data_IF_422424498926
#
_entry.id   IF_422424498926
#
_cell.length_a   1.000
_cell.length_b   1.000
_cell.length_c   1.000
_cell.angle_alpha   90.00
_cell.angle_beta   90.00
_cell.angle_gamma   90.00
#
_symmetry.space_group_name_H-M   'P 1'
#
loop_
_entity.id
_entity.type
_entity.pdbx_description
1 polymer ?
#
# COMPACT_ATOMS: atom_id res chain seq x y z
N UNK A 1 -4.13 -21.15 12.00
CA UNK A 1 -3.71 -21.85 10.57
C UNK A 1 -3.41 -21.07 9.71
N UNK A 2 -2.05 -21.42 9.59
CA UNK A 2 -1.31 -20.09 8.55
C UNK A 2 -1.71 -20.92 6.94
N UNK A 3 -1.19 -19.72 6.37
CA UNK A 3 -1.78 -19.97 4.83
C UNK A 3 -2.13 -20.75 4.05
N UNK A 4 -3.35 -20.41 3.29
CA UNK A 4 -3.57 -21.88 2.54
C UNK A 4 -3.50 -21.15 0.85
N UNK A 5 -3.28 -21.94 -0.04
CA UNK A 5 -2.80 -21.75 -1.09
C UNK A 5 -3.95 -21.64 -2.01
N UNK A 6 -4.45 -20.49 -2.70
CA UNK A 6 -5.76 -20.88 -3.55
C UNK A 6 -5.11 -20.28 -5.04
N UNK A 7 -5.40 -21.54 -6.04
CA UNK A 7 -4.94 -21.36 -7.26
C UNK A 7 -5.97 -20.39 -8.36
N UNK A 8 -6.83 -19.93 -7.89
CA UNK A 8 -7.63 -18.90 -8.25
C UNK A 8 -7.48 -17.60 -8.49
N UNK A 9 -6.38 -17.34 -7.33
CA UNK A 9 -5.83 -15.57 -7.66
C UNK A 9 -4.91 -15.40 -8.45
N UNK A 10 -5.81 -14.35 -9.12
CA UNK A 10 -4.97 -14.54 -10.97
C UNK A 10 -3.80 -13.44 -10.40
N UNK A 11 -2.42 -13.79 -11.49
CA UNK A 11 -1.59 -12.79 -10.76
C UNK A 11 -1.90 -11.20 -10.58
N UNK A 12 -1.06 -10.35 -9.38
CA UNK A 12 -1.15 -8.99 -9.23
C UNK A 12 -0.22 -8.40 -10.42
N UNK A 13 -1.27 -7.54 -11.09
CA UNK A 13 -0.91 -6.45 -11.74
C UNK A 13 -0.57 -5.21 -11.26
N UNK A 14 1.10 -4.98 -10.88
CA UNK A 14 1.36 -4.00 -10.86
C UNK A 14 1.74 -2.81 -12.05
N UNK A 15 1.44 -1.44 -12.19
CA UNK A 15 1.22 -0.71 -13.35
C UNK A 15 1.76 0.78 -12.66
N UNK A 16 3.11 0.92 -12.46
CA UNK A 16 3.19 1.57 -11.43
C UNK A 16 3.80 3.05 -12.60
N UNK A 17 3.80 4.06 -12.85
CA UNK A 17 4.42 5.09 -13.79
C UNK A 17 5.56 5.50 -12.85
N UNK A 18 6.99 5.04 -14.16
CA UNK A 18 8.05 5.38 -13.66
C UNK A 18 8.18 7.05 -12.93
N UNK A 19 7.55 7.98 -13.33
CA UNK A 19 7.57 9.02 -12.91
C UNK A 19 6.39 9.85 -12.64
N UNK A 20 6.15 9.69 -11.06
CA UNK A 20 4.79 10.87 -10.73
C UNK A 20 5.32 11.45 -9.60
N UNK A 21 4.61 13.35 -9.57
CA UNK A 21 5.34 13.86 -8.70
C UNK A 21 4.46 13.72 -7.11
N UNK A 22 5.77 13.56 -6.36
CA UNK A 22 4.87 13.13 -4.64
C UNK A 22 5.33 14.92 -3.96
N UNK A 23 4.31 14.61 -2.57
CA UNK A 23 4.76 15.69 -1.87
C UNK A 23 5.36 15.21 -0.68
N UNK A 24 6.18 14.88 -0.10
CA UNK A 24 7.18 14.39 0.61
C UNK A 24 6.80 14.96 2.29
N UNK A 25 6.28 14.56 3.15
CA UNK A 25 5.69 15.21 4.23
C UNK A 25 6.30 13.96 5.52
N UNK A 26 7.21 15.03 7.00
CA UNK A 26 7.19 14.46 7.86
C UNK A 26 5.45 14.70 8.95
N UNK A 27 5.01 13.84 8.95
CA UNK A 27 4.22 13.57 9.58
C UNK A 27 3.58 13.68 11.22
N UNK A 28 5.14 13.97 12.06
CA UNK A 28 5.09 13.72 13.48
C UNK A 28 5.28 12.25 13.05
N UNK A 29 4.43 11.33 12.40
CA UNK A 29 5.18 9.42 12.92
C UNK A 29 5.61 9.11 11.97
N UNK A 30 5.72 9.33 10.48
CA UNK A 30 6.34 8.46 9.53
C UNK A 30 6.84 9.96 8.43
N UNK A 31 7.58 9.07 7.34
CA UNK A 31 7.94 10.35 6.33
C UNK A 31 6.94 9.24 5.46
N UNK A 32 6.16 10.52 5.24
CA UNK A 32 4.76 10.10 3.84
C UNK A 32 5.62 10.77 2.59
N UNK A 33 4.40 10.21 1.61
CA UNK A 33 4.94 10.51 -0.25
C UNK A 33 3.50 10.29 -0.57
N UNK A 34 2.85 11.63 -0.95
CA UNK A 34 1.46 11.51 -1.40
C UNK A 34 1.62 11.91 -2.77
N UNK A 35 1.29 10.64 -3.82
CA UNK A 35 1.05 11.19 -5.14
C UNK A 35 -0.19 12.16 -5.31
N UNK A 36 0.33 13.39 -6.44
CA UNK A 36 -0.22 14.21 -6.40
C UNK A 36 -0.80 14.04 -7.58
N UNK A 37 -0.64 13.86 -8.65
CA UNK A 37 -1.02 13.21 -9.44
C UNK A 37 -0.91 11.57 -10.10
N UNK A 38 -1.43 11.42 -10.88
CA UNK A 38 -0.79 9.61 -11.77
C UNK A 38 -2.14 9.11 -12.21
N UNK A 39 -1.99 7.88 -12.65
CA UNK A 39 -2.51 6.86 -12.96
C UNK A 39 -2.19 5.64 -12.21
N UNK A 40 -0.79 5.37 -11.40
CA UNK A 40 -0.33 4.45 -11.00
C UNK A 40 -1.51 3.52 -10.01
N UNK A 41 -1.77 2.68 -10.44
CA UNK A 41 -2.67 1.44 -9.80
C UNK A 41 -2.19 -0.26 -10.15
N UNK A 42 -2.84 -0.62 -9.26
CA UNK A 42 -2.92 -2.24 -8.95
C UNK A 42 -4.54 -2.80 -9.14
N UNK A 43 -4.09 -3.89 -9.64
CA UNK A 43 -5.45 -5.29 -9.92
C UNK A 43 -4.78 -6.37 -9.93
N UNK A 44 -5.95 -7.46 -9.96
CA UNK A 44 -5.88 -8.80 -9.97
C UNK A 44 -5.11 -9.22 -8.31
N UNK A 45 -4.67 -9.98 -8.31
CA UNK A 45 -4.41 -10.84 -6.88
C UNK A 45 -5.95 -11.19 -6.18
N UNK A 46 -7.33 -10.91 -6.71
CA UNK A 46 -8.18 -11.51 -5.96
C UNK A 46 -8.93 -9.84 -5.87
N UNK A 47 -8.22 -8.72 -6.19
CA UNK A 47 -9.25 -7.39 -6.15
C UNK A 47 -9.86 -7.01 -7.06
N UNK A 48 -11.31 -6.40 -6.79
CA UNK A 48 -12.49 -7.00 -7.46
C UNK A 48 -12.63 -5.92 -8.59
N UNK A 49 -11.54 -4.88 -8.53
CA UNK A 49 -11.22 -3.29 -9.58
C UNK A 49 -10.25 -2.86 -9.91
N UNK A 50 -9.77 -1.81 -10.32
CA UNK A 50 -8.35 -1.36 -10.05
C UNK A 50 -8.52 -0.51 -9.18
N UNK A 51 -7.11 -0.40 -8.27
CA UNK A 51 -6.72 0.35 -7.50
C UNK A 51 -5.85 1.48 -7.11
N UNK A 52 -5.90 2.92 -7.61
CA UNK A 52 -5.35 4.02 -7.76
C UNK A 52 -4.28 4.00 -6.57
N UNK A 53 -2.99 4.12 -6.59
CA UNK A 53 -1.92 4.22 -5.70
C UNK A 53 -2.36 6.15 -5.16
N UNK A 54 -2.18 6.23 -3.78
CA UNK A 54 -2.56 7.20 -2.72
C UNK A 54 -1.16 7.92 -2.45
N UNK A 55 -0.40 6.94 -1.62
CA UNK A 55 0.06 7.42 -0.33
C UNK A 55 1.79 6.30 -0.51
N UNK A 56 2.59 6.66 -0.36
CA UNK A 56 3.63 5.49 0.14
C UNK A 56 4.42 5.97 2.06
N UNK A 57 4.15 5.06 2.78
CA UNK A 57 4.55 5.80 4.14
C UNK A 57 5.87 4.03 4.31
N UNK A 58 6.99 4.81 5.54
CA UNK A 58 7.39 3.70 5.86
C UNK A 58 7.10 3.45 7.24
N UNK A 59 7.18 2.15 7.94
CA UNK A 59 7.11 1.74 9.34
C UNK A 59 8.71 1.43 10.17
N UNK A 60 9.10 1.60 10.69
CA UNK A 60 10.49 1.30 11.55
C UNK A 60 10.41 1.65 12.90
N UNK A 61 11.38 0.92 13.60
CA UNK A 61 11.63 0.53 15.27
C UNK A 61 13.14 1.21 15.66
N UNK A 62 13.32 1.28 16.76
CA UNK A 62 14.40 1.74 17.13
C UNK A 62 15.30 1.45 16.94
N UNK A 63 15.66 -0.10 16.35
CA UNK A 63 16.48 -1.13 16.32
C UNK A 63 16.11 -1.78 15.31
N UNK A 64 17.30 -2.12 14.61
CA UNK A 64 17.31 -2.99 13.04
C UNK A 64 16.56 -4.45 13.56
N UNK A 65 16.28 -5.10 14.88
CA UNK A 65 15.56 -6.24 15.14
C UNK A 65 13.98 -6.33 14.86
N UNK A 66 13.31 -5.49 14.66
CA UNK A 66 12.27 -4.87 15.13
C UNK A 66 11.66 -3.44 14.85
N UNK A 67 11.29 -3.41 13.75
CA UNK A 67 10.67 -2.20 12.87
C UNK A 67 8.87 -2.32 11.98
N UNK A 68 8.97 -3.77 11.63
CA UNK A 68 7.78 -4.10 10.66
C UNK A 68 6.30 -4.09 11.49
N UNK A 69 5.48 -3.79 10.78
CA UNK A 69 4.05 -4.00 11.76
C UNK A 69 3.66 -5.70 11.69
N UNK A 70 4.18 -5.86 10.61
CA UNK A 70 3.91 -7.53 10.00
C UNK A 70 4.72 -8.59 10.72
N UNK A 71 4.56 -9.66 10.79
CA UNK A 71 5.48 -10.91 11.51
C UNK A 71 5.31 -11.69 10.39
N UNK A 72 6.12 -12.89 9.94
CA UNK A 72 6.29 -14.07 9.20
C UNK A 72 6.79 -15.33 10.14
N UNK A 73 5.97 -15.80 10.47
CA UNK A 73 5.97 -17.30 11.90
C UNK A 73 6.75 -16.38 12.69
N UNK A 74 6.03 -15.40 12.88
CA UNK A 74 6.45 -14.78 14.37
C UNK A 74 7.73 -13.98 14.43
N UNK A 75 8.72 -13.95 13.09
CA UNK A 75 10.09 -12.53 12.52
C UNK A 75 9.58 -11.59 12.37
N UNK A 76 9.83 -10.85 12.99
CA UNK A 76 9.76 -9.26 12.62
C UNK A 76 11.12 -8.77 11.79
N UNK A 77 10.61 -7.86 10.94
CA UNK A 77 12.01 -6.99 10.09
C UNK A 77 12.12 -5.87 10.79
N UNK A 78 13.21 -5.13 10.31
CA UNK A 78 13.79 -4.03 10.32
C UNK A 78 12.77 -2.66 10.18
N UNK A 79 12.13 -2.81 9.29
CA UNK A 79 11.19 -1.92 8.35
C UNK A 79 10.41 -2.09 7.18
N UNK A 80 8.98 -2.06 7.40
CA UNK A 80 7.64 -2.44 6.17
C UNK A 80 7.68 -0.60 5.90
N UNK A 81 7.27 -1.02 4.46
CA UNK A 81 6.89 0.06 3.34
C UNK A 81 5.04 -0.06 3.27
N UNK A 82 3.79 0.77 3.13
CA UNK A 82 2.53 0.80 2.92
C UNK A 82 2.98 1.75 1.56
N UNK A 83 2.31 0.78 0.97
CA UNK A 83 1.78 1.64 -0.86
C UNK A 83 0.45 1.51 -0.43
N UNK A 84 -0.42 2.37 -0.12
CA UNK A 84 -2.03 2.56 0.22
C UNK A 84 -2.76 3.09 -1.32
N UNK A 85 -3.30 2.41 -1.28
CA UNK A 85 -4.19 2.67 -2.69
C UNK A 85 -6.04 2.84 -2.28
N UNK A 86 -6.90 3.81 -3.45
CA UNK A 86 -8.18 3.41 -3.17
C UNK A 86 -8.73 2.91 -4.52
N UNK A 87 -9.90 2.53 -4.64
CA UNK A 87 -10.69 1.39 -5.49
C UNK A 87 -11.19 3.49 -6.41
N UNK A 88 -10.58 3.67 -7.08
CA UNK A 88 -10.84 4.49 -7.99
C UNK A 88 -11.90 4.27 -9.15
N UNK A 89 -12.37 2.91 -9.33
CA UNK A 89 -13.36 2.94 -10.33
C UNK A 89 -14.73 2.90 -9.42
N UNK A 90 -14.45 2.76 -8.06
CA UNK A 90 -16.15 2.74 -7.36
C UNK A 90 -16.07 4.06 -6.77
N UNK A 91 -15.35 4.52 -6.24
CA UNK A 91 -14.52 5.95 -5.36
C UNK A 91 -14.46 7.29 -6.52
N UNK A 92 -14.73 8.29 -5.96
CA UNK A 92 -14.39 9.26 -7.36
C UNK A 92 -13.32 9.85 -6.35
N UNK A 93 -12.71 9.74 -5.05
CA UNK A 93 -11.61 9.91 -4.43
C UNK A 93 -11.41 9.40 -2.91
N UNK A 94 -10.20 9.25 -2.65
CA UNK A 94 -9.63 8.52 -1.45
C UNK A 94 -10.87 8.92 -0.32
N UNK A 95 -11.39 10.18 -0.02
CA UNK A 95 -11.40 10.96 1.28
C UNK A 95 -13.24 9.71 1.13
N UNK A 96 -13.92 9.38 0.25
CA UNK A 96 -14.89 8.87 0.19
C UNK A 96 -15.31 7.36 -0.28
N UNK A 97 -13.45 6.77 -0.29
CA UNK A 97 -13.32 5.53 0.08
C UNK A 97 -13.37 5.09 1.48
N UNK A 98 -12.29 6.09 1.73
CA UNK A 98 -12.11 6.15 3.19
C UNK A 98 -13.46 5.95 4.24
N UNK A 99 -14.47 6.36 3.85
CA UNK A 99 -15.66 6.50 4.51
C UNK A 99 -16.66 5.15 4.88
N UNK A 100 -16.19 4.21 4.02
CA UNK A 100 -16.84 3.11 3.70
C UNK A 100 -15.70 2.13 4.03
N UNK A 101 -14.73 2.22 4.81
CA UNK A 101 -13.64 1.37 5.03
C UNK A 101 -14.10 0.47 6.63
#
# INVERSE_FOLDING_TARGET
SETVFDAGLADLAINYEAKVPAKLQNNGHSVQATFLTGKSNISGGGLPSRFRALQMHFHWGSVNSQGSEHQVDGRKYPMEIHIVHFNAEKYPNASMAMKEA
#
